data_IF_741192253610
#
_entry.id   IF_741192253610
#
_cell.length_a   1.000
_cell.length_b   1.000
_cell.length_c   1.000
_cell.angle_alpha   90.00
_cell.angle_beta   90.00
_cell.angle_gamma   90.00
#
_symmetry.space_group_name_H-M   'P 1'
#
loop_
_entity.id
_entity.type
_entity.pdbx_description
1 polymer ?
#
# COMPACT_ATOMS: atom_id res chain seq x y z
N UNK A 1 -2.29 3.01 21.65
CA UNK A 1 -0.41 2.65 20.53
C UNK A 1 -0.99 2.26 19.46
N UNK A 2 -0.92 2.48 18.55
CA UNK A 2 -0.79 1.23 16.98
C UNK A 2 -0.26 0.49 17.03
N UNK A 3 -1.09 -0.99 16.99
CA UNK A 3 -0.47 -1.95 16.44
C UNK A 3 -0.58 -2.65 15.04
N UNK A 4 -0.75 -1.47 13.95
CA UNK A 4 -0.83 -1.64 12.41
C UNK A 4 -0.17 -0.53 12.03
N UNK A 5 0.58 -0.86 11.31
CA UNK A 5 1.21 0.10 9.91
C UNK A 5 1.01 0.39 8.71
N UNK A 6 1.74 1.03 7.67
CA UNK A 6 1.17 1.03 6.36
C UNK A 6 2.56 1.64 6.26
N UNK A 7 3.61 0.88 5.35
CA UNK A 7 4.68 0.41 4.88
C UNK A 7 4.01 1.74 2.92
N UNK A 8 4.68 2.51 2.83
CA UNK A 8 4.07 3.30 1.37
C UNK A 8 5.49 4.30 0.65
N UNK A 9 5.64 4.34 -0.68
CA UNK A 9 6.02 4.97 -1.29
C UNK A 9 5.29 5.84 -2.67
N UNK A 10 5.25 7.04 -2.04
CA UNK A 10 4.31 7.68 -3.11
C UNK A 10 4.99 8.48 -4.17
N UNK A 11 5.36 8.25 -5.55
CA UNK A 11 5.86 9.22 -6.04
C UNK A 11 4.92 9.92 -7.16
N UNK A 12 5.09 10.71 -8.38
CA UNK A 12 3.87 11.00 -9.32
C UNK A 12 2.35 11.06 -8.46
N UNK A 13 1.90 12.57 -8.72
CA UNK A 13 1.37 13.64 -8.43
C UNK A 13 0.80 12.75 -6.50
N UNK A 14 1.45 12.12 -5.86
CA UNK A 14 0.86 11.64 -4.72
C UNK A 14 -0.66 10.73 -4.10
N UNK A 15 -0.33 9.74 -5.53
CA UNK A 15 -1.65 9.13 -5.33
C UNK A 15 -1.80 7.94 -3.96
N UNK A 16 -0.64 7.15 -3.98
CA UNK A 16 -0.85 6.53 -2.86
C UNK A 16 -0.74 6.88 -1.46
N UNK A 17 -0.12 8.05 -1.83
CA UNK A 17 -0.20 9.15 -0.34
C UNK A 17 -1.66 9.28 0.33
N UNK A 18 -2.27 9.91 -0.90
CA UNK A 18 -4.06 10.21 -0.31
C UNK A 18 -4.50 8.95 0.02
N UNK A 19 -4.39 7.71 -0.74
CA UNK A 19 -5.11 6.68 0.22
C UNK A 19 -4.79 6.38 1.54
N UNK A 20 -3.39 6.44 1.81
CA UNK A 20 -3.42 5.78 3.50
C UNK A 20 -3.58 7.36 4.28
N UNK A 21 -3.44 8.34 3.88
CA UNK A 21 -3.41 9.91 4.44
C UNK A 21 -5.06 9.33 4.77
N UNK A 22 -5.99 8.93 4.00
CA UNK A 22 -7.48 8.45 4.38
C UNK A 22 -7.37 7.64 5.25
N UNK A 23 -6.96 6.62 5.51
CA UNK A 23 -6.77 5.49 6.43
C UNK A 23 -6.23 5.85 7.63
N UNK A 24 -5.36 6.93 7.85
CA UNK A 24 -4.87 7.32 8.29
C UNK A 24 -5.44 8.27 9.61
N UNK A 25 -6.39 9.18 9.16
CA UNK A 25 -7.30 10.42 9.15
C UNK A 25 -8.44 9.09 10.25
N UNK A 26 -8.22 8.15 9.81
CA UNK A 26 -9.93 7.54 10.46
C UNK A 26 -9.78 6.57 11.97
N UNK A 27 -8.13 5.90 11.76
CA UNK A 27 -7.81 4.97 12.01
C UNK A 27 -6.60 4.91 12.93
N UNK A 28 -6.29 4.71 13.52
CA UNK A 28 -5.04 4.65 14.62
C UNK A 28 -3.43 3.93 14.09
N UNK A 29 -2.95 3.82 12.94
CA UNK A 29 -2.47 3.45 11.78
C UNK A 29 -0.55 4.26 12.02
N UNK A 30 -0.22 3.49 12.30
CA UNK A 30 1.49 4.47 11.72
C UNK A 30 1.94 4.34 9.96
N UNK A 31 1.90 5.55 9.59
CA UNK A 31 2.50 5.44 8.30
C UNK A 31 4.01 5.76 8.49
N UNK A 32 4.53 4.93 7.50
CA UNK A 32 5.94 4.58 7.30
C UNK A 32 6.60 4.87 5.93
N UNK A 33 6.77 6.13 5.38
CA UNK A 33 7.48 6.39 4.32
C UNK A 33 8.90 5.46 3.79
N UNK A 34 8.56 4.66 3.13
CA UNK A 34 9.97 3.87 2.68
C UNK A 34 10.93 4.54 1.99
N UNK A 35 10.83 5.67 1.13
CA UNK A 35 12.13 6.63 0.70
C UNK A 35 12.59 7.01 1.54
N UNK A 36 12.23 7.24 2.81
CA UNK A 36 12.68 7.84 4.34
C UNK A 36 13.13 7.13 5.31
N UNK A 37 12.78 5.72 5.72
CA UNK A 37 12.76 5.06 6.61
C UNK A 37 13.12 3.79 5.86
N UNK A 38 14.94 2.94 5.40
CA UNK A 38 14.68 1.82 5.39
C UNK A 38 14.74 0.60 6.23
N UNK A 39 15.12 1.14 7.79
CA UNK A 39 15.11 0.23 8.77
C UNK A 39 14.28 0.41 9.79
N UNK A 40 13.62 -0.19 10.50
CA UNK A 40 12.74 -0.72 11.61
C UNK A 40 12.36 -1.39 11.77
N UNK A 41 12.29 -1.81 13.52
CA UNK A 41 11.73 -2.74 14.02
C UNK A 41 10.21 -2.70 14.04
N UNK A 42 10.05 -3.96 13.22
CA UNK A 42 8.40 -4.26 12.70
C UNK A 42 7.46 -5.13 13.63
N UNK A 43 8.43 -5.28 14.84
CA UNK A 43 7.95 -6.31 15.22
C UNK A 43 6.61 -6.21 16.16
N UNK A 44 6.48 -5.18 16.68
CA UNK A 44 5.41 -4.57 17.45
C UNK A 44 4.32 -4.26 17.17
N UNK A 45 4.09 -4.55 15.43
CA UNK A 45 2.79 -4.19 15.06
C UNK A 45 1.91 -5.84 14.84
N UNK A 46 0.77 -5.72 14.79
CA UNK A 46 0.22 -7.53 14.45
C UNK A 46 -0.22 -6.83 13.09
N UNK A 47 -0.27 -6.16 12.20
CA UNK A 47 -1.08 -5.67 10.87
C UNK A 47 0.36 -5.00 10.25
N UNK A 48 0.54 -5.10 9.40
CA UNK A 48 1.22 -4.44 8.32
C UNK A 48 0.95 -4.16 6.66
N UNK A 49 0.96 -2.99 6.48
CA UNK A 49 0.16 -2.45 4.95
C UNK A 49 1.46 -2.32 4.04
N UNK A 50 1.33 -2.99 3.18
CA UNK A 50 2.45 -2.27 1.77
C UNK A 50 1.35 -1.85 0.83
N UNK A 51 1.69 -0.28 0.82
CA UNK A 51 0.94 0.54 -0.20
C UNK A 51 2.11 1.21 -1.39
N UNK A 52 1.96 0.98 -2.38
CA UNK A 52 2.26 1.80 -3.70
C UNK A 52 1.59 2.38 -4.71
N UNK A 53 2.51 2.52 -5.35
CA UNK A 53 1.64 3.37 -7.25
C UNK A 53 2.80 2.22 -7.74
N UNK A 54 1.80 2.00 -8.85
CA UNK A 54 1.98 0.53 -9.86
C UNK A 54 2.55 0.98 -11.15
N UNK A 55 4.17 0.40 -11.11
CA UNK A 55 4.74 0.48 -12.26
C UNK A 55 5.73 -0.07 -12.93
N UNK A 56 5.11 -0.50 -14.70
CA UNK A 56 5.57 -1.32 -15.33
C UNK A 56 5.10 -2.78 -14.10
N UNK A 57 4.22 -3.01 -13.77
CA UNK A 57 3.57 -4.15 -13.15
C UNK A 57 4.21 -4.46 -11.65
N UNK A 58 4.89 -3.50 -11.31
CA UNK A 58 5.59 -3.42 -9.89
C UNK A 58 5.63 -2.70 -8.57
N UNK A 59 5.31 -3.13 -7.52
CA UNK A 59 5.49 -2.17 -6.63
C UNK A 59 6.99 -1.43 -6.64
N UNK A 60 6.72 -0.06 -5.84
CA UNK A 60 8.01 0.43 -5.45
C UNK A 60 9.01 -0.11 -5.17
N UNK A 61 10.47 -0.02 -5.45
CA UNK A 61 11.10 -0.98 -4.72
C UNK A 61 11.49 -0.58 -3.70
N UNK A 62 11.44 0.56 -3.21
CA UNK A 62 11.66 0.83 -1.62
C UNK A 62 10.57 0.02 -0.87
N UNK A 63 9.70 -0.23 -1.43
CA UNK A 63 8.46 -0.70 -0.32
C UNK A 63 9.20 -2.42 -0.69
N UNK A 64 9.35 -2.86 -1.93
CA UNK A 64 9.86 -3.96 -2.03
C UNK A 64 11.15 -3.86 -1.28
N UNK A 65 12.13 -3.60 -0.80
CA UNK A 65 13.55 -3.99 -0.02
C UNK A 65 12.62 -3.48 1.39
N UNK A 66 12.02 -2.51 1.36
CA UNK A 66 11.69 -2.44 3.36
C UNK A 66 11.02 -3.70 3.43
N UNK A 67 10.06 -4.38 2.80
CA UNK A 67 9.39 -5.84 3.11
C UNK A 67 10.60 -7.13 3.22
N UNK A 68 11.32 -7.19 2.50
CA UNK A 68 12.09 -7.49 2.32
C UNK A 68 13.42 -7.93 4.11
N UNK A 69 13.84 -6.73 4.40
CA UNK A 69 14.60 -6.84 5.47
C UNK A 69 13.81 -6.36 6.77
N UNK A 70 12.42 -5.85 6.88
CA UNK A 70 12.13 -5.49 7.92
C UNK A 70 11.00 -6.57 8.37
N UNK A 71 10.64 -7.01 7.62
CA UNK A 71 8.89 -7.98 7.77
C UNK A 71 9.35 -8.72 8.57
N UNK A 72 8.71 -9.23 10.33
CA UNK A 72 9.28 -10.13 10.69
C UNK A 72 8.44 -11.48 10.35
N UNK A 73 8.80 -12.58 10.57
CA UNK A 73 7.86 -13.68 10.38
C UNK A 73 6.71 -13.88 10.99
N UNK A 74 5.43 -14.16 10.18
CA UNK A 74 4.07 -14.88 11.44
C UNK A 74 3.00 -13.50 11.41
N UNK A 75 2.96 -12.56 10.15
CA UNK A 75 2.71 -11.38 10.41
C UNK A 75 1.36 -11.42 9.29
N UNK A 76 0.31 -10.73 10.58
CA UNK A 76 -0.94 -10.36 9.17
C UNK A 76 -0.37 -9.31 8.01
N UNK A 77 -0.47 -9.32 6.84
CA UNK A 77 -0.30 -7.41 6.16
C UNK A 77 -1.25 -8.16 4.78
N UNK A 78 -1.51 -6.59 4.43
CA UNK A 78 -2.64 -6.39 3.24
C UNK A 78 -1.71 -5.50 2.18
N UNK A 79 -2.18 -5.21 1.24
CA UNK A 79 -1.67 -4.83 -0.17
C UNK A 79 -2.55 -3.69 -0.40
N UNK A 80 -1.87 -2.61 -0.71
CA UNK A 80 -2.52 -1.38 -1.24
C UNK A 80 -2.46 -0.76 -2.54
N UNK A 81 -3.30 -1.10 -3.82
CA UNK A 81 -2.21 -0.09 -4.88
C UNK A 81 -3.53 0.85 -6.03
N UNK A 82 -2.28 1.58 -5.89
CA UNK A 82 -2.80 2.65 -7.27
C UNK A 82 -2.12 2.72 -8.37
N UNK A 83 -3.17 2.19 -9.62
CA UNK A 83 -2.33 1.96 -10.62
C UNK A 83 -3.51 2.78 -12.07
N UNK A 84 -2.68 2.98 -12.80
CA UNK A 84 -3.51 3.43 -14.26
C UNK A 84 -4.70 2.16 -14.47
N UNK A 85 -4.49 1.26 -14.25
CA UNK A 85 -5.31 -0.36 -14.98
C UNK A 85 -5.93 -1.01 -13.90
N UNK A 86 -5.74 -0.56 -12.42
CA UNK A 86 -6.87 -0.64 -11.33
C UNK A 86 -7.03 -2.55 -11.46
N UNK A 87 -5.36 -3.24 -11.47
CA UNK A 87 -5.35 -4.63 -11.46
C UNK A 87 -4.61 -4.93 -9.91
N UNK A 88 -4.83 -5.93 -9.39
CA UNK A 88 -4.13 -6.55 -8.36
C UNK A 88 -2.81 -6.89 -9.16
N UNK A 89 -1.37 -6.17 -8.86
CA UNK A 89 -0.25 -6.14 -8.94
C UNK A 89 0.53 -7.00 -7.55
N UNK A 90 -0.08 -7.53 -7.10
CA UNK A 90 0.70 -8.08 -5.67
C UNK A 90 1.48 -8.59 -5.13
N UNK A 91 1.91 -9.22 -6.94
CA UNK A 91 2.80 -10.73 -7.25
C UNK A 91 4.07 -10.36 -7.08
N UNK A 92 4.30 -8.67 -7.75
CA UNK A 92 5.58 -8.24 -7.11
C UNK A 92 6.01 -7.76 -6.37
N UNK A 93 5.16 -8.38 -5.17
CA UNK A 93 5.85 -8.64 -3.95
C UNK A 93 6.62 -10.09 -3.13
N UNK A 94 6.12 -11.02 -3.75
CA UNK A 94 6.07 -12.08 -3.59
C UNK A 94 7.54 -12.87 -3.08
N UNK A 95 8.57 -12.09 -3.88
CA UNK A 95 9.62 -12.34 -3.56
C UNK A 95 10.23 -11.51 -2.31
N UNK A 96 9.42 -10.47 -1.85
CA UNK A 96 9.87 -9.94 -0.87
C UNK A 96 9.42 -10.66 0.46
N UNK A 97 8.48 -10.94 0.61
CA UNK A 97 7.85 -11.74 1.59
C UNK A 97 8.11 -13.39 1.71
N UNK A 98 8.95 -14.21 0.77
CA UNK A 98 8.88 -15.55 0.62
C UNK A 98 9.60 -15.96 1.69
N UNK A 99 9.43 -16.69 2.79
CA UNK A 99 9.92 -17.60 3.55
C UNK A 99 9.73 -16.69 4.77
N UNK A 100 8.77 -15.78 5.24
CA UNK A 100 8.36 -15.09 6.33
C UNK A 100 7.48 -15.57 7.25
N UNK A 101 6.35 -16.55 6.47
CA UNK A 101 5.27 -17.15 6.63
C UNK A 101 4.35 -15.93 7.18
N UNK A 102 4.21 -14.76 6.06
CA UNK A 102 2.80 -13.78 5.90
C UNK A 102 1.81 -14.53 5.79
N UNK A 103 0.21 -13.76 6.50
CA UNK A 103 -0.64 -14.11 6.17
C UNK A 103 -1.50 -12.88 5.62
N UNK A 104 -1.67 -12.75 4.24
CA UNK A 104 -2.16 -11.89 3.23
C UNK A 104 -3.38 -11.87 3.88
N UNK A 105 -4.25 -10.76 4.38
CA UNK A 105 -5.49 -10.81 4.65
C UNK A 105 -6.41 -9.75 4.07
N UNK A 106 -5.86 -9.06 2.78
CA UNK A 106 -6.55 -8.61 1.98
C UNK A 106 -5.72 -7.78 1.05
N UNK A 107 -6.61 -7.10 -0.23
CA UNK A 107 -5.56 -6.02 -1.01
C UNK A 107 -6.52 -5.39 -1.76
N UNK A 108 -6.57 -3.82 -1.82
CA UNK A 108 -7.26 -2.89 -2.16
C UNK A 108 -6.61 -2.13 -3.30
N UNK A 109 -7.46 -2.48 -4.41
CA UNK A 109 -6.57 -1.72 -5.64
C UNK A 109 -7.89 -0.64 -5.65
N UNK A 110 -7.35 0.11 -6.68
CA UNK A 110 -7.79 1.61 -7.22
C UNK A 110 -6.62 2.30 -8.11
N UNK A 111 -8.14 3.48 -9.03
CA UNK A 111 -7.42 4.37 -10.54
C UNK A 111 -6.31 5.01 -9.57
N UNK A 112 -5.31 5.80 -10.01
CA UNK A 112 -4.29 6.50 -9.72
C UNK A 112 -4.25 7.87 -10.97
N UNK A 113 -4.21 8.58 -11.03
CA UNK A 113 -3.81 9.55 -12.00
C UNK A 113 -1.92 9.49 -12.61
N UNK A 114 -1.94 8.63 -13.55
CA UNK A 114 -0.78 8.76 -14.29
C UNK A 114 -0.23 9.30 -15.75
N UNK A 115 1.13 9.81 -15.88
CA UNK A 115 1.99 10.26 -16.84
C UNK A 115 2.98 9.75 -17.23
N UNK A 116 2.69 8.33 -17.08
CA UNK A 116 4.39 7.84 -17.04
C UNK A 116 4.33 6.86 -18.41
N UNK A 117 5.09 7.06 -19.07
CA UNK A 117 5.17 6.58 -20.22
C UNK A 117 4.61 6.97 -21.12
N UNK A 118 3.35 5.98 -21.84
CA UNK A 118 2.37 6.31 -23.14
C UNK A 118 1.33 7.10 -22.49
N UNK A 119 1.54 6.84 -21.47
CA UNK A 119 0.35 8.06 -21.05
C UNK A 119 0.46 9.46 -20.94
N UNK A 120 1.79 9.71 -20.97
CA UNK A 120 2.34 11.05 -20.79
C UNK A 120 1.62 12.04 -22.31
N UNK A 121 1.13 11.34 -23.27
CA UNK A 121 1.16 11.49 -24.47
C UNK A 121 -0.25 12.32 -24.64
N UNK A 122 -1.32 11.57 -23.53
CA UNK A 122 -2.40 12.01 -23.93
C UNK A 122 -2.76 12.91 -22.94
N UNK A 123 -2.04 13.25 -21.88
CA UNK A 123 -1.99 14.26 -20.79
C UNK A 123 -1.97 13.45 -19.51
N UNK A 124 -2.02 12.07 -19.69
CA UNK A 124 -2.10 11.19 -18.37
C UNK A 124 -3.27 10.27 -18.52
N UNK A 125 -3.25 9.31 -17.82
CA UNK A 125 -4.68 8.34 -17.29
C UNK A 125 -5.13 8.51 -16.03
N UNK A 126 -6.81 8.28 -15.64
CA UNK A 126 -6.92 7.77 -14.23
C UNK A 126 -7.20 9.70 -13.79
N UNK A 127 -7.14 10.14 -14.29
CA UNK A 127 -6.83 12.02 -14.31
C UNK A 127 -8.07 11.91 -13.21
N UNK A 128 -7.95 12.44 -11.54
CA UNK A 128 -8.74 12.79 -10.75
C UNK A 128 -9.22 11.66 -9.91
N UNK A 129 -8.05 10.71 -10.09
CA UNK A 129 -8.02 9.18 -9.14
C UNK A 129 -6.94 9.48 -8.36
N UNK A 130 -6.74 8.77 -7.28
CA UNK A 130 -7.78 8.84 -6.65
C UNK A 130 -9.06 9.61 -5.99
N UNK A 131 -10.10 9.49 -6.49
CA UNK A 131 -11.49 10.62 -6.32
C UNK A 131 -11.71 10.10 -4.95
N UNK A 132 -13.35 11.13 -4.36
CA UNK A 132 -13.24 10.25 -2.87
C UNK A 132 -13.62 9.17 -2.64
N UNK A 133 -14.48 8.95 -3.67
CA UNK A 133 -15.25 7.15 -3.89
C UNK A 133 -13.89 6.44 -3.51
N UNK A 134 -12.89 6.47 -3.94
CA UNK A 134 -11.49 5.81 -4.13
C UNK A 134 -11.17 5.67 -2.74
N UNK A 135 -10.95 6.99 -1.98
CA UNK A 135 -10.70 7.14 -0.71
C UNK A 135 -11.70 6.73 0.77
N UNK A 136 -13.36 7.04 0.43
CA UNK A 136 -14.04 6.17 1.17
C UNK A 136 -13.68 4.83 0.86
N UNK A 137 -14.00 3.73 0.06
CA UNK A 137 -13.52 2.48 -0.54
C UNK A 137 -12.29 2.02 0.25
N UNK A 138 -10.99 2.84 0.33
CA UNK A 138 -10.22 2.55 0.95
C UNK A 138 -10.51 2.47 2.71
N UNK A 139 -11.38 3.33 3.28
CA UNK A 139 -11.36 3.74 4.54
C UNK A 139 -12.23 2.35 5.21
N UNK A 140 -13.00 1.98 4.13
CA UNK A 140 -14.25 0.68 3.91
C UNK A 140 -13.48 -0.64 4.02
N UNK A 141 -11.95 -0.87 3.05
CA UNK A 141 -11.59 -1.72 2.94
C UNK A 141 -10.69 -2.29 4.42
N UNK A 142 -10.24 -1.25 5.26
CA UNK A 142 -9.15 -1.01 6.51
C UNK A 142 -10.74 -1.33 7.47
N UNK A 143 -11.61 -0.42 7.46
CA UNK A 143 -12.63 -1.13 8.72
C UNK A 143 -13.14 -2.88 8.41
N UNK A 144 -12.61 -2.99 7.51
CA UNK A 144 -12.98 -4.62 7.25
C UNK A 144 -11.82 -5.50 7.76
N UNK A 145 -10.54 -5.34 7.57
CA UNK A 145 -9.51 -5.91 7.81
C UNK A 145 -9.61 -5.65 9.59
N UNK A 146 -9.61 -4.35 10.19
CA UNK A 146 -9.24 -4.80 11.42
C UNK A 146 -10.68 -4.85 11.95
N UNK A 147 -12.21 -5.27 11.79
CA UNK A 147 -13.68 -6.09 12.36
C UNK A 147 -12.99 -7.62 12.32
N UNK A 148 -12.07 -8.05 11.09
CA UNK A 148 -12.04 -9.66 11.22
C UNK A 148 -10.69 -10.35 11.79
N UNK A 149 -10.06 -9.06 12.47
CA UNK A 149 -8.85 -9.37 12.98
C UNK A 149 -8.90 -9.41 14.73
N UNK A 150 -10.53 -8.79 14.83
CA UNK A 150 -10.63 -8.47 16.71
C UNK A 150 -11.65 -10.27 16.84
N UNK A 151 -11.89 -10.84 15.70
CA UNK A 151 -12.76 -12.25 15.95
C UNK A 151 -12.16 -12.74 16.95
#
# INVERSE_FOLDING_TARGET
MSNAAIVYASTHHGNTKKVVDAIAKEFDVELIDATQVQEKDMSGYDLIGFASGIYAAQFHQQVKNFAQKNLPENKRIFFIMTSAMNKDFSRSMDDSIKGKNAEVVGKFTCHGYNTFGPFKLVGGTSKGHPDDNDLADAVEFYRTLIRVGKA
#
